data_IF_432696650903
#
_entry.id   IF_432696650903
#
_cell.length_a   1.000
_cell.length_b   1.000
_cell.length_c   1.000
_cell.angle_alpha   90.00
_cell.angle_beta   90.00
_cell.angle_gamma   90.00
#
_symmetry.space_group_name_H-M   'P 1'
#
loop_
_entity.id
_entity.type
_entity.pdbx_description
1 polymer ?
#
# COMPACT_ATOMS: atom_id res chain seq x y z
N UNK A 1 -17.45 -47.57 -21.87
CA UNK A 1 -18.37 -47.45 -21.30
C UNK A 1 -18.57 -45.67 -20.77
N UNK A 2 -19.89 -45.22 -20.78
CA UNK A 2 -19.94 -43.56 -20.97
C UNK A 2 -20.14 -43.56 -19.31
N UNK A 3 -19.44 -43.27 -18.79
CA UNK A 3 -19.90 -42.24 -17.00
C UNK A 3 -21.04 -41.59 -17.50
N UNK A 4 -21.99 -41.52 -17.39
CA UNK A 4 -22.97 -40.62 -17.44
C UNK A 4 -22.58 -40.04 -15.74
N UNK A 5 -22.62 -38.67 -15.89
CA UNK A 5 -22.35 -37.96 -14.57
C UNK A 5 -24.01 -37.95 -14.04
N UNK A 6 -23.78 -38.31 -12.51
CA UNK A 6 -25.24 -38.19 -12.05
C UNK A 6 -25.84 -37.06 -11.74
N UNK A 7 -26.87 -36.49 -11.83
CA UNK A 7 -27.96 -35.31 -11.96
C UNK A 7 -27.30 -34.57 -10.81
N UNK A 8 -26.92 -34.68 -9.46
CA UNK A 8 -26.98 -34.17 -8.38
C UNK A 8 -25.39 -33.35 -8.95
N UNK A 9 -24.11 -34.02 -9.43
CA UNK A 9 -22.94 -33.64 -9.82
C UNK A 9 -23.09 -32.10 -10.95
N UNK A 10 -24.09 -32.62 -11.75
CA UNK A 10 -24.44 -31.08 -12.73
C UNK A 10 -24.72 -29.80 -11.78
N UNK A 11 -25.92 -30.31 -10.99
CA UNK A 11 -26.78 -29.37 -9.80
C UNK A 11 -25.30 -28.64 -9.43
N UNK A 12 -25.10 -29.63 -8.77
CA UNK A 12 -23.87 -28.73 -7.80
C UNK A 12 -22.92 -27.92 -8.60
N UNK A 13 -22.06 -28.25 -10.15
CA UNK A 13 -21.45 -27.73 -11.01
C UNK A 13 -22.35 -26.09 -11.43
N UNK A 14 -23.88 -26.37 -11.40
CA UNK A 14 -24.50 -24.75 -11.64
C UNK A 14 -24.71 -24.27 -10.73
N UNK A 15 -24.85 -24.58 -9.03
CA UNK A 15 -24.96 -24.05 -8.34
C UNK A 15 -23.22 -23.77 -7.89
N UNK A 16 -22.29 -23.75 -7.83
CA UNK A 16 -21.16 -23.88 -7.80
C UNK A 16 -20.73 -22.43 -8.91
N UNK A 17 -21.20 -22.60 -10.25
CA UNK A 17 -21.13 -21.27 -10.90
C UNK A 17 -22.02 -20.39 -10.51
N UNK A 18 -22.97 -20.32 -10.29
CA UNK A 18 -24.03 -19.32 -10.26
C UNK A 18 -23.19 -18.73 -8.93
N UNK A 19 -22.58 -19.30 -8.05
CA UNK A 19 -21.72 -19.05 -7.28
C UNK A 19 -21.07 -17.60 -7.34
N UNK A 20 -20.01 -18.26 -7.88
CA UNK A 20 -18.89 -17.86 -9.06
C UNK A 20 -19.22 -16.30 -9.61
N UNK A 21 -20.61 -16.76 -10.59
CA UNK A 21 -20.98 -15.57 -11.13
C UNK A 21 -21.69 -14.48 -10.36
N UNK A 22 -22.16 -14.27 -9.19
CA UNK A 22 -22.87 -14.04 -8.41
C UNK A 22 -21.58 -13.13 -7.49
N UNK A 23 -20.39 -13.64 -7.27
CA UNK A 23 -19.16 -12.54 -6.78
C UNK A 23 -18.27 -11.91 -7.72
N UNK A 24 -18.25 -12.50 -9.17
CA UNK A 24 -17.61 -12.04 -10.06
C UNK A 24 -18.60 -11.19 -10.72
N UNK A 25 -19.63 -10.18 -10.26
CA UNK A 25 -20.84 -9.45 -10.79
C UNK A 25 -19.98 -8.10 -10.63
N UNK A 26 -19.92 -7.36 -12.03
CA UNK A 26 -19.39 -6.09 -11.50
C UNK A 26 -20.13 -5.19 -11.09
N UNK A 27 -21.54 -5.28 -11.31
CA UNK A 27 -22.33 -4.00 -10.23
C UNK A 27 -22.21 -4.42 -8.67
N UNK A 28 -22.05 -5.61 -8.38
CA UNK A 28 -21.38 -6.12 -6.70
C UNK A 28 -20.30 -4.85 -6.12
N UNK A 29 -19.52 -4.64 -6.98
CA UNK A 29 -18.23 -3.74 -7.01
C UNK A 29 -17.95 -2.29 -7.44
N UNK A 30 -18.91 -2.39 -8.37
CA UNK A 30 -18.63 -0.60 -8.92
C UNK A 30 -19.91 -0.44 -9.50
N UNK A 31 -20.33 1.17 -9.26
CA UNK A 31 -21.74 1.92 -9.53
C UNK A 31 -20.84 2.24 -11.32
N UNK A 32 -22.48 2.23 -12.20
CA UNK A 32 -21.74 2.68 -13.50
C UNK A 32 -21.43 3.86 -13.61
N UNK A 33 -21.50 4.55 -13.33
CA UNK A 33 -20.87 6.00 -12.88
C UNK A 33 -19.82 6.05 -12.85
N UNK A 34 -18.82 4.78 -11.79
CA UNK A 34 -17.58 4.42 -11.45
C UNK A 34 -16.87 4.15 -12.54
N UNK A 35 -17.42 3.00 -14.02
CA UNK A 35 -17.15 2.83 -14.99
C UNK A 35 -16.87 3.87 -16.35
N UNK A 36 -17.12 5.26 -15.66
CA UNK A 36 -16.06 5.71 -16.95
C UNK A 36 -14.89 6.30 -16.97
N UNK A 37 -14.31 6.03 -15.75
CA UNK A 37 -13.10 6.23 -15.25
C UNK A 37 -12.33 5.00 -15.06
N UNK A 38 -11.80 4.11 -16.44
CA UNK A 38 -10.82 3.02 -16.81
C UNK A 38 -9.99 2.72 -15.30
N UNK A 39 -9.15 4.23 -15.43
CA UNK A 39 -7.76 3.99 -14.42
C UNK A 39 -8.71 3.71 -12.64
N UNK A 40 -9.71 3.61 -12.32
CA UNK A 40 -10.23 3.17 -10.86
C UNK A 40 -10.45 1.77 -11.11
N UNK A 41 -10.57 1.35 -12.42
CA UNK A 41 -11.10 -0.29 -12.13
C UNK A 41 -10.35 -1.07 -12.62
N UNK A 42 -10.20 -2.42 -11.36
CA UNK A 42 -9.48 -3.57 -11.80
C UNK A 42 -10.03 -4.35 -13.00
N UNK A 43 -9.31 -4.43 -13.90
CA UNK A 43 -9.55 -4.84 -15.31
C UNK A 43 -9.20 -6.00 -15.41
N UNK A 44 -8.78 -6.75 -14.52
CA UNK A 44 -8.72 -8.47 -14.07
C UNK A 44 -9.97 -8.72 -13.24
N UNK A 45 -10.40 -7.97 -12.65
CA UNK A 45 -11.91 -8.44 -12.45
C UNK A 45 -13.05 -8.13 -13.00
N UNK A 46 -13.59 -7.11 -13.78
CA UNK A 46 -14.33 -6.81 -14.82
C UNK A 46 -14.13 -7.65 -15.81
N UNK A 47 -12.49 -8.51 -15.95
CA UNK A 47 -13.13 -8.73 -17.25
C UNK A 47 -13.12 -10.55 -16.75
N UNK A 48 -13.15 -11.08 -15.53
CA UNK A 48 -13.30 -12.64 -15.10
C UNK A 48 -11.84 -13.24 -14.96
N UNK A 49 -10.71 -12.70 -14.46
CA UNK A 49 -8.99 -13.03 -14.61
C UNK A 49 -8.67 -12.62 -13.47
N UNK A 50 -8.80 -12.82 -12.72
CA UNK A 50 -8.22 -12.42 -11.32
C UNK A 50 -7.12 -13.31 -10.83
N UNK A 51 -7.05 -14.68 -11.06
CA UNK A 51 -5.71 -15.44 -11.27
C UNK A 51 -4.94 -15.29 -12.47
N UNK A 52 -4.67 -13.96 -13.26
CA UNK A 52 -4.00 -13.81 -14.22
C UNK A 52 -3.25 -12.04 -13.73
N UNK A 53 -3.68 -11.81 -12.77
CA UNK A 53 -2.70 -10.81 -12.31
C UNK A 53 -1.10 -10.64 -12.28
N UNK A 54 -0.68 -11.58 -11.46
CA UNK A 54 0.85 -12.63 -11.73
C UNK A 54 1.34 -13.53 -12.18
N UNK A 55 0.50 -13.94 -13.39
CA UNK A 55 0.28 -14.99 -14.32
C UNK A 55 0.47 -14.69 -15.56
N UNK A 56 1.51 -15.19 -16.41
CA UNK A 56 1.09 -15.62 -17.88
C UNK A 56 -0.41 -15.33 -18.13
N UNK A 57 -1.00 -14.21 -19.24
CA UNK A 57 -2.44 -14.26 -19.49
C UNK A 57 -2.36 -14.43 -20.83
N UNK A 58 -2.87 -15.65 -21.42
CA UNK A 58 -2.71 -16.23 -22.63
C UNK A 58 -3.70 -15.70 -23.30
N UNK A 59 -3.57 -14.78 -24.67
CA UNK A 59 -4.55 -14.32 -25.57
C UNK A 59 -5.85 -15.26 -26.09
N UNK A 60 -5.74 -16.36 -25.65
CA UNK A 60 -6.70 -17.17 -26.17
C UNK A 60 -7.82 -16.91 -24.93
N UNK A 61 -7.50 -16.87 -23.59
CA UNK A 61 -7.97 -17.01 -22.61
C UNK A 61 -8.66 -15.59 -22.06
N UNK A 62 -7.69 -14.12 -21.96
CA UNK A 62 -8.40 -13.15 -22.54
C UNK A 62 -9.57 -12.58 -23.34
N UNK A 63 -9.76 -13.64 -24.87
CA UNK A 63 -10.70 -13.30 -25.48
C UNK A 63 -12.06 -13.95 -25.39
N UNK A 64 -11.79 -15.05 -24.91
CA UNK A 64 -12.47 -15.98 -24.74
C UNK A 64 -13.82 -15.06 -23.03
N UNK A 65 -12.90 -15.33 -22.15
CA UNK A 65 -13.45 -14.20 -21.08
C UNK A 65 -13.75 -13.08 -21.02
N UNK A 66 -13.35 -12.09 -22.21
CA UNK A 66 -14.41 -10.70 -22.73
C UNK A 66 -15.34 -11.06 -23.15
N UNK A 67 -15.39 -12.43 -23.96
CA UNK A 67 -16.40 -12.51 -24.90
C UNK A 67 -17.89 -12.65 -23.90
N UNK A 68 -17.68 -13.87 -22.94
CA UNK A 68 -18.78 -14.49 -21.64
C UNK A 68 -19.17 -12.98 -21.06
N UNK A 69 -18.59 -12.31 -20.81
CA UNK A 69 -18.38 -10.97 -19.84
C UNK A 69 -19.16 -9.98 -21.10
N UNK A 70 -18.99 -9.60 -21.98
CA UNK A 70 -20.07 -8.99 -23.51
C UNK A 70 -21.22 -9.41 -23.27
N UNK A 71 -21.56 -10.74 -23.87
CA UNK A 71 -22.51 -11.69 -23.52
C UNK A 71 -23.67 -11.87 -22.44
N UNK A 72 -22.65 -11.35 -21.47
CA UNK A 72 -23.71 -11.14 -19.95
C UNK A 72 -24.05 -9.71 -20.03
N UNK A 73 -23.11 -8.93 -19.94
CA UNK A 73 -23.32 -7.08 -20.04
C UNK A 73 -23.50 -6.61 -20.87
N UNK A 74 -24.57 -7.06 -21.94
CA UNK A 74 -24.92 -6.50 -23.62
C UNK A 74 -25.65 -5.58 -23.48
N UNK A 75 -25.34 -4.83 -24.07
CA UNK A 75 -25.99 -2.94 -24.31
C UNK A 75 -27.84 -2.63 -24.32
N UNK A 76 -28.29 -4.44 -24.83
CA UNK A 76 -29.47 -4.48 -24.65
C UNK A 76 -29.98 -4.44 -23.42
N UNK A 77 -29.25 -5.30 -22.65
CA UNK A 77 -29.71 -5.82 -21.41
C UNK A 77 -29.02 -5.02 -19.99
N UNK A 78 -27.98 -3.97 -20.02
CA UNK A 78 -27.70 -3.50 -19.49
C UNK A 78 -26.63 -2.09 -20.04
N UNK A 79 -26.46 -1.52 -18.63
CA UNK A 79 -25.25 0.03 -19.39
C UNK A 79 -24.26 0.11 -20.48
N UNK A 80 -24.92 1.20 -21.23
CA UNK A 80 -23.46 0.88 -22.38
C UNK A 80 -22.01 1.02 -21.82
N UNK A 81 -22.00 1.70 -20.77
CA UNK A 81 -20.79 1.94 -19.97
C UNK A 81 -19.83 0.90 -19.25
N UNK A 82 -21.05 0.03 -18.84
CA UNK A 82 -20.39 -1.54 -18.47
C UNK A 82 -19.16 -2.13 -19.98
N UNK A 83 -20.16 -2.25 -21.11
CA UNK A 83 -19.76 -2.43 -22.19
C UNK A 83 -18.32 -1.85 -22.78
N UNK A 84 -18.10 -0.71 -22.67
CA UNK A 84 -16.99 0.03 -23.03
C UNK A 84 -16.31 0.02 -21.92
N UNK A 85 -16.39 -0.03 -20.95
CA UNK A 85 -15.28 -0.36 -19.44
C UNK A 85 -14.79 -1.39 -20.02
N UNK A 86 -15.59 -2.93 -20.27
CA UNK A 86 -15.13 -4.54 -20.82
C UNK A 86 -14.28 -4.26 -21.98
N UNK A 87 -14.29 -3.53 -23.22
CA UNK A 87 -13.68 -3.07 -24.69
C UNK A 87 -12.67 -2.51 -24.09
N UNK A 88 -12.58 -1.35 -23.35
CA UNK A 88 -11.03 -0.93 -22.99
C UNK A 88 -10.61 -1.29 -22.09
N UNK A 89 -10.97 -2.44 -21.19
CA UNK A 89 -10.00 -3.51 -20.50
C UNK A 89 -9.23 -4.49 -21.16
N UNK A 90 -9.97 -4.94 -22.26
CA UNK A 90 -9.74 -5.92 -23.32
C UNK A 90 -8.34 -5.44 -23.68
N UNK A 91 -8.51 -3.91 -24.62
CA UNK A 91 -7.77 -3.53 -25.49
C UNK A 91 -6.00 -3.57 -24.19
N UNK A 92 -6.73 -3.06 -23.36
CA UNK A 92 -5.53 -2.78 -22.15
C UNK A 92 -4.42 -4.00 -21.92
N UNK A 93 -5.01 -4.82 -21.32
CA UNK A 93 -4.70 -6.77 -21.49
C UNK A 93 -4.05 -7.26 -21.99
N UNK A 94 -4.76 -6.60 -23.84
CA UNK A 94 -4.20 -7.24 -24.70
C UNK A 94 -2.68 -7.33 -25.51
N UNK A 95 -2.47 -5.33 -24.87
CA UNK A 95 -1.38 -4.38 -25.69
C UNK A 95 -0.26 -4.69 -24.09
N UNK A 96 0.81 -5.41 -24.60
CA UNK A 96 2.10 -5.48 -23.87
C UNK A 96 2.12 -4.26 -23.00
N UNK A 97 2.37 -3.66 -23.89
CA UNK A 97 2.71 -2.16 -23.38
C UNK A 97 2.04 -1.92 -22.25
N UNK A 98 0.55 -1.26 -22.60
CA UNK A 98 -0.49 -1.01 -21.39
C UNK A 98 -0.78 -1.92 -20.48
N UNK A 99 -1.09 -3.17 -20.42
CA UNK A 99 -1.04 -4.01 -19.41
C UNK A 99 0.17 -3.95 -18.60
N UNK A 100 1.62 -3.92 -19.01
CA UNK A 100 2.39 -3.29 -18.12
C UNK A 100 2.14 -2.13 -17.43
N UNK A 101 1.81 -1.10 -18.17
CA UNK A 101 1.62 0.10 -17.07
C UNK A 101 0.47 -0.04 -16.20
N UNK A 102 -0.53 -0.49 -16.81
CA UNK A 102 -1.88 -0.64 -15.41
C UNK A 102 -1.09 -1.62 -14.47
N UNK A 103 -0.43 -2.59 -14.82
CA UNK A 103 -0.33 -3.02 -13.71
C UNK A 103 0.97 -2.78 -12.87
N UNK A 104 2.17 -1.70 -13.33
CA UNK A 104 2.98 -1.44 -12.64
C UNK A 104 1.92 0.15 -11.89
N UNK A 105 1.00 1.05 -12.60
CA UNK A 105 0.06 1.67 -11.57
C UNK A 105 -1.07 1.17 -10.54
N UNK A 106 -1.57 0.16 -10.61
CA UNK A 106 -2.20 -0.42 -9.67
C UNK A 106 -1.29 -1.40 -8.76
N UNK A 107 -0.21 -1.72 -9.01
CA UNK A 107 0.87 -2.05 -7.92
C UNK A 107 0.68 -1.44 -6.30
N UNK A 108 -0.21 -1.68 -5.52
CA UNK A 108 -0.42 -1.50 -3.85
C UNK A 108 0.49 -1.32 -3.45
N UNK A 109 1.30 0.18 -2.79
CA UNK A 109 2.32 0.23 -1.89
C UNK A 109 1.77 0.04 -0.57
N UNK A 110 2.59 -0.83 0.18
CA UNK A 110 1.83 -0.61 1.57
C UNK A 110 2.16 0.74 2.53
N UNK A 111 1.88 1.10 3.62
CA UNK A 111 2.42 2.76 3.91
C UNK A 111 2.86 1.93 5.47
N UNK A 112 4.27 1.81 4.94
CA UNK A 112 5.03 1.42 6.36
C UNK A 112 4.32 2.44 7.67
N UNK A 113 3.91 2.10 8.56
CA UNK A 113 3.45 2.72 9.59
C UNK A 113 4.87 2.94 10.78
N UNK A 114 5.44 4.31 11.22
CA UNK A 114 6.52 4.42 12.28
C UNK A 114 5.89 3.87 13.82
N UNK A 115 5.65 2.85 13.59
CA UNK A 115 5.68 1.96 15.07
C UNK A 115 6.37 0.87 15.82
N UNK A 116 5.95 0.22 17.04
CA UNK A 116 6.74 -0.77 17.12
C UNK A 116 6.78 -2.19 16.50
N UNK A 117 7.50 -2.35 15.86
CA UNK A 117 7.09 -4.14 15.45
C UNK A 117 7.85 -5.19 16.17
N UNK A 118 6.84 -6.21 16.27
CA UNK A 118 7.94 -7.72 16.93
C UNK A 118 8.84 -7.94 15.61
N UNK A 119 9.57 -8.95 16.37
CA UNK A 119 10.53 -9.51 15.02
C UNK A 119 9.95 -10.15 14.04
N UNK A 120 8.91 -11.11 14.38
CA UNK A 120 8.08 -12.01 13.34
C UNK A 120 7.63 -10.77 11.94
N UNK A 121 6.64 -9.74 13.11
CA UNK A 121 6.13 -8.84 11.97
C UNK A 121 7.15 -8.18 11.08
N UNK A 122 8.37 -7.33 12.51
CA UNK A 122 9.12 -6.76 11.27
C UNK A 122 9.86 -7.65 9.66
N UNK A 123 10.17 -8.63 9.87
CA UNK A 123 10.74 -9.45 9.03
C UNK A 123 9.53 -9.76 7.71
N UNK A 124 8.27 -10.23 8.25
CA UNK A 124 7.17 -10.09 7.45
C UNK A 124 6.81 -8.80 6.09
N UNK A 125 7.02 -7.30 7.03
CA UNK A 125 6.33 -6.49 6.54
C UNK A 125 7.13 -5.87 5.47
N UNK A 126 8.39 -5.76 5.92
CA UNK A 126 9.74 -5.14 5.37
C UNK A 126 10.09 -6.04 4.28
N UNK A 127 9.79 -7.23 4.71
CA UNK A 127 10.46 -8.18 3.91
C UNK A 127 9.37 -7.75 2.18
N UNK A 128 8.06 -8.39 2.70
CA UNK A 128 6.92 -8.15 1.78
C UNK A 128 7.20 -6.64 1.03
N UNK A 129 7.54 -5.67 1.88
CA UNK A 129 7.99 -3.77 1.13
C UNK A 129 8.33 -4.27 0.38
N UNK A 130 9.98 -4.60 0.55
CA UNK A 130 11.23 -4.06 -0.17
C UNK A 130 11.05 -4.98 -1.25
N UNK A 131 10.47 -6.57 -1.30
CA UNK A 131 10.46 -7.44 -2.77
C UNK A 131 9.24 -6.95 -3.32
N UNK A 132 8.48 -6.36 -3.12
CA UNK A 132 7.11 -5.55 -4.10
C UNK A 132 7.75 -4.56 -4.73
N UNK A 133 8.36 -3.38 -3.88
CA UNK A 133 9.51 -2.23 -4.70
C UNK A 133 10.27 -2.84 -5.35
N UNK A 134 10.95 -3.60 -4.89
CA UNK A 134 12.08 -4.48 -5.88
C UNK A 134 12.05 -4.30 -7.60
N UNK A 135 10.77 -4.61 -7.77
CA UNK A 135 10.30 -4.76 -9.08
C UNK A 135 10.69 -3.29 -9.77
N UNK A 136 10.77 -2.11 -9.10
CA UNK A 136 11.11 -1.28 -9.80
C UNK A 136 12.27 -0.47 -9.73
N UNK A 137 13.49 -1.24 -9.12
CA UNK A 137 14.96 -1.03 -9.00
C UNK A 137 15.58 -0.59 -10.25
N UNK A 138 16.27 0.43 -10.67
CA UNK A 138 16.78 0.92 -11.87
C UNK A 138 18.05 -0.49 -11.36
N UNK A 139 18.71 -0.67 -10.11
CA UNK A 139 19.73 -1.75 -10.34
C UNK A 139 19.39 -3.01 -10.32
N UNK A 140 19.62 -3.93 -10.84
CA UNK A 140 20.02 -5.19 -10.92
C UNK A 140 20.51 -6.24 -9.56
N UNK A 141 21.44 -5.66 -8.39
CA UNK A 141 21.87 -6.44 -7.53
C UNK A 141 21.35 -5.58 -6.21
N UNK A 142 19.60 -6.00 -5.86
CA UNK A 142 19.08 -5.82 -4.75
C UNK A 142 19.43 -6.57 -3.77
N UNK A 143 19.90 -5.90 -2.56
CA UNK A 143 20.32 -6.77 -1.65
C UNK A 143 18.76 -7.03 -0.42
N UNK A 144 18.91 -8.04 -0.28
CA UNK A 144 17.50 -8.54 0.94
C UNK A 144 17.85 -7.94 2.22
N UNK A 145 16.65 -8.14 2.60
CA UNK A 145 16.89 -7.77 4.48
C UNK A 145 17.18 -8.64 5.13
N UNK A 146 17.51 -9.54 4.45
CA UNK A 146 18.02 -11.00 5.25
C UNK A 146 17.22 -11.51 6.50
N UNK A 147 17.70 -11.98 7.49
CA UNK A 147 17.61 -12.42 8.74
C UNK A 147 18.28 -12.06 9.60
N UNK A 148 18.22 -12.62 11.03
CA UNK A 148 18.93 -12.38 12.42
C UNK A 148 20.12 -12.53 12.21
N UNK A 149 20.21 -13.54 11.85
CA UNK A 149 21.97 -13.93 11.43
C UNK A 149 22.54 -13.52 10.26
N UNK A 150 22.30 -12.43 9.49
CA UNK A 150 22.57 -11.47 8.49
C UNK A 150 23.77 -10.67 8.97
N UNK A 151 25.22 -10.37 8.46
CA UNK A 151 26.32 -9.95 9.07
C UNK A 151 25.54 -8.63 9.12
N UNK A 152 26.73 -7.53 9.45
CA UNK A 152 26.53 -6.00 9.54
C UNK A 152 27.12 -5.10 8.58
N UNK A 153 27.51 -5.73 7.60
CA UNK A 153 28.02 -5.48 6.45
C UNK A 153 27.25 -5.53 5.34
N UNK A 154 26.23 -6.84 5.41
CA UNK A 154 24.64 -7.12 4.55
C UNK A 154 23.99 -6.15 4.99
N UNK A 155 23.90 -5.70 6.47
CA UNK A 155 22.71 -4.85 7.16
C UNK A 155 23.32 -3.39 6.14
N UNK A 156 24.45 -3.23 6.39
CA UNK A 156 24.90 -1.79 6.09
C UNK A 156 24.58 -1.38 4.59
N UNK A 157 25.02 -2.49 3.31
CA UNK A 157 24.79 -2.12 2.08
C UNK A 157 23.23 -2.16 2.17
N UNK A 158 22.22 -3.33 2.72
CA UNK A 158 20.71 -3.35 2.45
C UNK A 158 20.29 -1.56 2.47
N UNK A 159 21.43 -1.05 3.74
CA UNK A 159 20.19 0.56 3.89
C UNK A 159 21.04 1.33 3.26
N UNK A 160 21.96 1.44 2.86
CA UNK A 160 22.71 2.22 1.72
C UNK A 160 22.21 2.12 -0.07
N UNK A 161 21.80 0.86 0.04
CA UNK A 161 20.78 0.53 -1.22
C UNK A 161 19.32 1.44 -1.11
N UNK A 162 18.89 1.21 -0.12
CA UNK A 162 17.12 1.55 0.14
C UNK A 162 17.07 3.08 0.14
N UNK A 163 18.38 3.50 0.90
CA UNK A 163 18.25 5.04 1.18
C UNK A 163 18.33 5.88 -0.42
N UNK A 164 19.32 5.07 -1.51
CA UNK A 164 19.93 5.62 -2.57
C UNK A 164 18.79 5.10 -3.86
N UNK A 165 17.35 4.68 -3.25
CA UNK A 165 16.46 3.66 -4.13
C UNK A 165 16.51 4.79 -5.47
N UNK A 166 16.37 4.34 -6.68
CA UNK A 166 16.41 4.74 -8.01
C UNK A 166 15.25 3.91 -8.62
N UNK A 167 14.11 4.73 -8.89
CA UNK A 167 13.14 3.54 -9.52
C UNK A 167 13.10 3.89 -11.00
N UNK A 168 12.20 2.88 -11.50
CA UNK A 168 12.06 2.69 -12.62
C UNK A 168 10.44 2.42 -13.23
N UNK A 169 10.21 2.75 -12.11
CA UNK A 169 8.69 3.10 -12.21
C UNK A 169 7.68 3.74 -12.65
N UNK A 170 6.84 3.70 -13.69
CA UNK A 170 5.98 5.00 -14.33
C UNK A 170 4.84 4.99 -14.19
N UNK A 171 4.00 5.94 -14.48
CA UNK A 171 2.83 6.34 -13.94
C UNK A 171 2.14 6.56 -15.01
N UNK A 172 2.37 6.11 -16.40
CA UNK A 172 1.68 6.53 -18.29
C UNK A 172 1.16 5.97 -17.99
N UNK A 173 0.03 4.64 -17.62
CA UNK A 173 -1.17 4.62 -17.50
C UNK A 173 -2.31 5.51 -17.38
N UNK A 174 -2.04 6.59 -16.55
CA UNK A 174 -2.41 8.23 -16.17
C UNK A 174 -2.72 8.76 -17.65
N UNK A 175 -2.31 8.50 -18.57
CA UNK A 175 -2.68 9.00 -20.00
C UNK A 175 -2.71 8.07 -20.95
N UNK A 176 -3.37 6.57 -20.26
CA UNK A 176 -4.46 6.02 -21.17
C UNK A 176 -5.46 6.95 -21.11
N UNK A 177 -5.98 7.35 -23.01
CA UNK A 177 -7.13 7.73 -23.21
C UNK A 177 -7.60 6.65 -24.15
N UNK A 178 -8.78 6.22 -24.09
CA UNK A 178 -9.66 5.45 -25.04
C UNK A 178 -9.38 6.16 -26.75
N UNK A 179 -9.71 6.05 -27.80
CA UNK A 179 -9.39 6.81 -29.11
C UNK A 179 -8.42 7.80 -29.13
N UNK A 180 -7.63 7.80 -28.29
CA UNK A 180 -6.48 8.81 -28.21
C UNK A 180 -6.12 9.37 -29.37
N UNK A 181 -5.70 8.22 -30.67
CA UNK A 181 -5.18 8.58 -31.73
C UNK A 181 -6.47 9.45 -32.53
N UNK A 182 -7.98 9.53 -31.99
CA UNK A 182 -8.84 10.05 -33.24
C UNK A 182 -9.31 11.62 -32.90
N UNK A 183 -7.90 11.87 -31.96
CA UNK A 183 -8.43 13.18 -31.31
C UNK A 183 -6.99 14.46 -31.68
N UNK A 184 -7.62 15.59 -31.87
CA UNK A 184 -7.46 16.69 -32.69
C UNK A 184 -6.19 16.65 -32.09
N UNK A 185 -4.65 17.66 -32.73
CA UNK A 185 -3.38 17.62 -32.35
C UNK A 185 -3.00 18.41 -30.75
N UNK A 186 -4.51 19.44 -30.46
CA UNK A 186 -4.58 20.62 -29.40
C UNK A 186 -4.88 19.39 -28.79
N UNK A 187 -5.66 19.04 -28.45
CA UNK A 187 -6.54 18.45 -27.73
C UNK A 187 -5.10 17.32 -27.21
N UNK A 188 -4.63 16.20 -27.99
CA UNK A 188 -3.41 15.91 -27.32
C UNK A 188 -2.02 16.37 -26.93
N UNK A 189 -1.98 17.47 -27.30
CA UNK A 189 -1.14 18.28 -26.34
C UNK A 189 -1.28 18.87 -25.37
N UNK A 190 -2.41 19.13 -24.98
CA UNK A 190 -3.57 19.87 -23.83
C UNK A 190 -3.75 18.94 -22.49
N UNK A 191 -3.94 17.46 -23.41
CA UNK A 191 -4.42 16.19 -21.79
C UNK A 191 -2.97 15.98 -21.63
N UNK A 192 -1.69 15.82 -23.02
CA UNK A 192 -0.21 15.51 -21.98
C UNK A 192 0.57 16.31 -21.04
N UNK A 193 0.20 17.61 -21.29
CA UNK A 193 1.03 18.68 -20.49
C UNK A 193 0.27 18.52 -19.80
N UNK A 194 -1.11 18.10 -18.87
CA UNK A 194 -1.76 18.45 -17.63
C UNK A 194 -1.26 17.02 -16.99
N UNK A 195 -0.66 16.17 -17.77
CA UNK A 195 -0.43 14.67 -16.85
C UNK A 195 0.91 15.13 -17.08
N UNK A 196 2.09 15.20 -17.45
CA UNK A 196 3.44 15.52 -17.21
C UNK A 196 3.66 15.77 -15.90
N UNK A 197 2.97 17.11 -15.13
CA UNK A 197 3.00 17.01 -13.35
C UNK A 197 2.60 16.18 -13.11
N UNK A 198 1.28 16.00 -13.07
CA UNK A 198 0.86 14.70 -12.03
C UNK A 198 2.02 13.38 -12.07
N UNK A 199 2.38 12.99 -13.13
CA UNK A 199 3.12 11.48 -13.42
C UNK A 199 4.15 11.56 -12.25
N UNK A 200 4.87 13.63 -12.56
CA UNK A 200 6.33 13.69 -11.86
C UNK A 200 6.02 13.88 -10.17
N UNK A 201 5.26 14.53 -9.80
CA UNK A 201 4.65 14.15 -8.75
C UNK A 201 4.41 13.15 -8.02
N UNK A 202 3.24 12.13 -8.78
CA UNK A 202 3.78 10.58 -7.72
C UNK A 202 4.82 10.04 -7.90
N UNK A 203 5.81 10.22 -9.03
CA UNK A 203 7.09 9.74 -8.99
C UNK A 203 7.87 10.13 -7.68
N UNK A 204 7.88 11.13 -7.85
CA UNK A 204 8.51 11.71 -6.57
C UNK A 204 8.21 11.04 -5.09
N UNK A 205 6.79 11.08 -4.80
CA UNK A 205 6.15 10.59 -4.06
C UNK A 205 6.78 9.04 -3.61
N UNK A 206 6.48 8.59 -4.84
CA UNK A 206 7.05 7.05 -4.93
C UNK A 206 8.51 7.06 -4.24
N UNK A 207 9.06 7.65 -4.60
CA UNK A 207 10.95 7.09 -4.00
C UNK A 207 10.66 8.03 -2.73
N UNK A 208 9.88 9.13 -2.41
CA UNK A 208 10.40 9.74 -1.20
C UNK A 208 9.50 8.66 -0.12
N UNK A 209 8.61 7.71 -0.43
CA UNK A 209 7.76 6.88 0.03
C UNK A 209 8.92 5.11 0.56
N UNK A 210 9.68 5.39 -0.18
CA UNK A 210 10.31 3.79 -0.38
C UNK A 210 11.53 4.29 0.38
N UNK A 211 12.18 5.50 0.70
CA UNK A 211 13.45 6.26 1.27
C UNK A 211 12.85 6.40 2.96
N UNK A 212 11.81 6.61 3.16
CA UNK A 212 10.97 6.85 3.96
C UNK A 212 10.84 5.49 4.89
N UNK A 213 10.26 4.93 4.49
CA UNK A 213 10.10 3.15 4.55
C UNK A 213 11.32 2.18 5.38
N UNK A 214 12.52 2.92 4.51
CA UNK A 214 13.89 2.56 4.61
C UNK A 214 14.53 2.95 5.98
N UNK A 215 13.83 4.18 6.51
CA UNK A 215 13.99 4.56 7.49
C UNK A 215 13.98 4.54 8.64
N UNK A 216 12.59 4.51 8.31
CA UNK A 216 11.44 3.66 9.43
C UNK A 216 12.18 1.70 9.57
N UNK A 217 12.41 1.29 8.74
CA UNK A 217 12.95 0.07 8.72
C UNK A 217 14.25 -0.28 9.55
N UNK A 218 15.01 1.07 9.04
CA UNK A 218 16.60 1.00 9.84
C UNK A 218 16.39 1.28 11.32
N UNK A 219 15.41 2.22 11.99
CA UNK A 219 14.98 2.70 13.21
C UNK A 219 14.21 1.45 13.74
N UNK A 220 13.12 0.70 12.60
CA UNK A 220 12.56 -0.90 13.36
C UNK A 220 13.57 -1.97 13.15
N UNK A 221 15.07 -2.74 12.92
CA UNK A 221 15.34 -3.16 13.07
C UNK A 221 15.83 -3.69 14.31
N UNK A 222 15.75 -5.43 14.57
CA UNK A 222 15.64 -5.87 15.23
C UNK A 222 17.23 -6.47 15.71
N UNK A 223 18.22 -6.50 14.79
CA UNK A 223 19.37 -6.71 14.63
C UNK A 223 20.39 -5.89 15.31
N UNK A 224 19.86 -4.29 15.69
CA UNK A 224 20.71 -3.06 15.96
C UNK A 224 20.01 -3.49 17.39
N UNK A 225 21.50 -3.24 18.47
CA UNK A 225 21.22 -3.41 20.13
C UNK A 225 20.08 -1.42 20.34
N UNK A 226 19.02 -2.41 21.02
CA UNK A 226 18.17 -0.89 21.49
C UNK A 226 17.77 -1.17 23.00
N UNK A 227 18.50 0.09 23.48
CA UNK A 227 18.10 -0.10 25.03
C UNK A 227 16.08 0.02 24.68
N UNK A 228 16.22 -1.31 25.25
CA UNK A 228 14.67 -1.36 25.71
C UNK A 228 13.90 -0.38 26.66
N UNK A 229 13.51 0.43 25.96
CA UNK A 229 12.84 1.20 26.89
C UNK A 229 11.57 0.76 27.57
N UNK A 230 11.44 0.34 28.77
CA UNK A 230 10.58 -0.14 29.40
C UNK A 230 9.61 1.17 29.82
N UNK A 231 8.43 0.69 29.02
CA UNK A 231 6.90 1.30 29.07
C UNK A 231 6.45 0.91 30.29
N UNK A 232 6.33 1.56 31.48
CA UNK A 232 5.45 1.53 32.59
C UNK A 232 3.73 0.99 32.36
N UNK A 233 3.37 -0.01 32.93
CA UNK A 233 2.05 -0.06 32.80
C UNK A 233 1.33 0.49 32.89
N UNK A 234 1.04 1.42 34.29
CA UNK A 234 0.53 2.49 34.63
C UNK A 234 0.18 3.58 33.99
N UNK A 235 1.08 3.72 32.67
CA UNK A 235 1.32 4.74 31.77
C UNK A 235 0.08 4.40 30.21
N UNK A 236 -0.12 2.88 30.21
CA UNK A 236 -0.87 2.50 29.17
C UNK A 236 -2.70 2.68 30.06
N UNK A 237 -3.31 3.39 29.51
CA UNK A 237 -4.61 4.07 29.98
C UNK A 237 -4.87 5.28 29.40
N UNK A 238 -6.34 4.94 29.54
CA UNK A 238 -7.13 6.13 28.12
C UNK A 238 -7.11 5.63 26.94
N UNK A 239 -6.64 4.73 26.36
CA UNK A 239 -6.55 4.41 25.07
C UNK A 239 -5.38 4.68 25.00
N UNK A 240 -4.28 5.12 25.97
CA UNK A 240 -3.02 5.23 25.65
C UNK A 240 -2.29 3.99 24.93
N UNK A 241 -1.14 3.71 23.95
CA UNK A 241 -0.81 2.52 23.79
C UNK A 241 0.40 2.33 24.10
N UNK A 242 1.45 1.65 24.34
CA UNK A 242 2.47 1.67 24.58
C UNK A 242 3.64 2.03 23.15
N UNK A 243 3.12 2.23 22.14
CA UNK A 243 3.17 2.85 21.19
C UNK A 243 3.39 4.39 21.19
N UNK A 244 2.39 4.58 21.72
CA UNK A 244 2.11 6.32 21.94
C UNK A 244 2.62 6.78 23.06
N UNK A 245 3.42 6.37 24.41
CA UNK A 245 4.43 6.56 25.55
C UNK A 245 5.74 6.60 24.94
N UNK A 246 6.09 5.55 23.68
CA UNK A 246 7.04 5.60 23.25
C UNK A 246 7.54 7.25 22.34
N UNK A 247 6.76 7.10 21.22
CA UNK A 247 6.26 8.08 20.51
C UNK A 247 6.26 9.51 21.67
N UNK A 248 5.72 9.62 21.99
CA UNK A 248 5.26 11.10 23.15
C UNK A 248 7.11 11.36 23.70
N UNK A 249 7.50 10.09 24.61
CA UNK A 249 9.00 10.33 25.15
C UNK A 249 9.63 10.98 23.60
N UNK A 250 9.99 10.64 22.91
CA UNK A 250 10.90 10.11 21.74
C UNK A 250 10.66 12.20 20.88
N UNK A 251 9.40 12.53 20.72
CA UNK A 251 8.91 13.81 20.67
C UNK A 251 9.35 14.86 21.60
N UNK A 252 8.80 14.21 22.79
CA UNK A 252 9.72 15.27 24.31
C UNK A 252 10.78 15.34 24.15
N UNK A 253 11.73 14.68 23.69
CA UNK A 253 13.15 14.79 23.21
C UNK A 253 13.82 15.57 22.08
N UNK A 254 13.02 15.65 21.46
CA UNK A 254 12.92 16.10 20.36
C UNK A 254 12.73 17.22 20.35
N UNK A 255 11.90 17.97 20.67
CA UNK A 255 11.03 18.96 21.03
C UNK A 255 11.29 20.40 22.30
N UNK A 256 11.88 19.09 23.13
CA UNK A 256 12.14 20.01 24.51
C UNK A 256 13.75 20.76 24.21
N UNK A 257 13.74 22.50 24.37
CA UNK A 257 14.65 23.15 23.86
C UNK A 257 14.62 23.92 25.48
N UNK A 258 15.64 23.48 26.21
CA UNK A 258 15.76 24.04 27.35
C UNK A 258 15.01 23.38 28.16
N UNK A 259 13.94 24.42 29.09
CA UNK A 259 13.07 24.23 29.86
C UNK A 259 11.51 24.10 29.02
N UNK A 260 11.95 24.79 28.17
CA UNK A 260 9.97 24.78 27.24
C UNK A 260 10.35 23.42 26.34
N UNK A 261 8.77 23.00 26.04
CA UNK A 261 8.25 22.13 24.72
C UNK A 261 7.28 22.51 23.56
N UNK A 262 7.93 22.84 22.69
CA UNK A 262 7.34 23.43 21.38
C UNK A 262 6.16 21.97 21.02
N UNK A 263 5.10 22.50 21.77
CA UNK A 263 3.60 21.44 21.85
C UNK A 263 3.31 21.35 20.42
N UNK A 264 2.89 22.54 19.83
CA UNK A 264 2.78 22.82 18.60
C UNK A 264 3.36 21.66 17.53
N UNK A 265 4.41 21.71 17.32
CA UNK A 265 5.29 20.93 16.63
C UNK A 265 5.00 19.60 17.32
N UNK A 266 5.19 19.25 18.29
CA UNK A 266 4.79 18.26 18.56
C UNK A 266 3.53 17.49 18.26
N UNK A 267 2.25 18.39 18.50
CA UNK A 267 1.10 17.55 18.31
C UNK A 267 1.13 17.44 17.19
N UNK A 268 1.55 18.30 16.14
CA UNK A 268 1.62 18.21 14.33
C UNK A 268 2.34 16.55 13.93
N UNK A 269 3.21 16.33 14.79
CA UNK A 269 4.52 15.44 14.29
C UNK A 269 3.42 13.95 14.67
N UNK A 270 2.82 14.13 16.19
CA UNK A 270 2.53 13.28 17.08
C UNK A 270 1.16 12.40 16.21
N UNK A 271 0.41 13.31 15.49
CA UNK A 271 -0.85 13.05 14.74
C UNK A 271 -0.60 12.47 13.49
N UNK A 272 0.11 13.20 12.78
CA UNK A 272 1.00 12.30 11.62
C UNK A 272 1.49 11.07 11.53
N UNK A 273 2.27 10.75 12.76
CA UNK A 273 2.60 9.17 12.69
C UNK A 273 1.79 8.43 13.36
N UNK A 274 0.93 8.86 14.77
CA UNK A 274 0.20 7.89 14.87
C UNK A 274 -1.72 7.76 14.54
N UNK A 275 -1.86 9.09 13.49
CA UNK A 275 -3.26 8.77 12.89
C UNK A 275 -4.29 9.33 14.15
N UNK A 276 -3.98 9.04 15.47
CA UNK A 276 -5.20 9.28 16.30
C UNK A 276 -5.07 10.85 16.82
N UNK A 277 -6.08 11.22 16.43
CA UNK A 277 -6.96 12.72 17.01
C UNK A 277 -6.54 13.03 18.38
N UNK A 278 -5.83 13.58 19.29
CA UNK A 278 -5.76 13.80 20.03
C UNK A 278 -5.25 15.74 20.80
N UNK A 279 -6.27 16.40 21.22
CA UNK A 279 -6.41 17.03 21.78
C UNK A 279 -4.97 17.70 22.46
N UNK A 280 -4.45 18.88 22.32
CA UNK A 280 -3.59 19.51 23.63
C UNK A 280 -3.45 19.25 25.16
N UNK A 281 -4.75 19.57 25.20
CA UNK A 281 -4.90 19.15 26.72
C UNK A 281 -4.50 17.55 26.87
N UNK A 282 -5.16 16.62 26.38
CA UNK A 282 -4.15 15.04 26.50
C UNK A 282 -3.08 14.98 26.15
N UNK A 283 -2.21 15.53 25.47
CA UNK A 283 -0.68 16.13 25.73
C UNK A 283 -0.31 16.49 26.95
N UNK A 284 -0.82 17.38 27.37
CA UNK A 284 -0.29 18.01 28.96
C UNK A 284 -0.71 17.33 29.81
N UNK A 285 -1.76 16.70 30.05
CA UNK A 285 -2.34 15.79 31.21
C UNK A 285 -1.03 14.93 30.70
N UNK A 286 -1.15 13.76 29.85
CA UNK A 286 0.13 13.01 29.84
C UNK A 286 1.11 13.04 30.07
N UNK A 287 1.68 14.37 30.22
CA UNK A 287 3.30 14.75 30.56
C UNK A 287 3.15 14.68 31.89
N UNK A 288 2.47 15.49 32.85
CA UNK A 288 2.26 15.57 33.85
C UNK A 288 2.32 14.13 34.59
N UNK A 289 1.65 13.10 34.26
CA UNK A 289 1.30 12.25 34.17
C UNK A 289 2.72 11.05 34.36
N UNK A 290 3.54 11.00 33.05
CA UNK A 290 4.59 10.55 32.90
C UNK A 290 5.53 11.30 33.81
N UNK A 291 5.88 12.77 34.30
CA UNK A 291 6.51 13.68 35.09
C UNK A 291 6.48 13.18 36.17
N UNK A 292 5.05 12.81 37.24
CA UNK A 292 5.23 12.48 38.39
C UNK A 292 5.79 10.88 38.39
N UNK A 293 5.14 9.62 37.47
CA UNK A 293 5.78 8.38 37.73
C UNK A 293 7.71 8.39 37.57
N UNK A 294 8.21 9.51 36.59
CA UNK A 294 9.27 9.67 36.84
C UNK A 294 9.93 10.01 38.12
N UNK A 295 9.88 11.13 38.83
CA UNK A 295 9.81 11.72 40.16
C UNK A 295 9.49 10.68 41.14
N UNK A 296 8.59 9.75 41.09
CA UNK A 296 8.07 8.81 41.89
C UNK A 296 9.53 7.45 42.14
N UNK A 297 9.57 7.14 40.99
CA UNK A 297 10.77 6.16 40.20
C UNK A 297 12.17 6.59 41.12
N UNK A 298 12.48 7.85 40.95
CA UNK A 298 13.72 8.52 41.28
C UNK A 298 13.55 8.21 43.08
N UNK A 299 12.58 9.28 43.36
CA UNK A 299 12.31 9.10 45.21
C UNK A 299 12.58 8.00 45.85
N UNK A 300 12.25 6.99 45.25
CA UNK A 300 11.91 5.57 45.78
C UNK A 300 13.80 5.00 45.91
N UNK A 301 14.70 5.84 44.65
CA UNK A 301 15.68 5.44 44.72
C UNK A 301 16.61 5.79 45.68
N UNK A 302 15.98 6.95 46.33
CA UNK A 302 17.35 7.72 46.84
C UNK A 302 16.72 6.89 48.35
N UNK A 303 15.22 7.07 48.62
CA UNK A 303 15.13 6.52 49.86
C UNK A 303 15.61 4.67 50.33
N UNK A 304 16.39 3.90 49.51
CA UNK A 304 16.43 2.48 49.57
C UNK A 304 18.05 2.65 49.73
N UNK A 305 18.90 3.46 49.73
CA UNK A 305 19.98 3.48 50.28
C UNK A 305 21.03 3.74 51.38
#
# INVERSE_FOLDING_TARGET
MSITLHADHERLKEEIERKRLEKTDILQRYKVSDLDDIKKIDLYFILDLPGYRFNDLPEKTLFKKYRERIVRYHPNKSDEKIFMALRDGYEILKKSYWKKKYDEYFLDEKIIENRVYSEEEFYEIFSDFFNNVSLFSKNKNIPSLGDKNTSKEKIKEFYAFWRNFESTRSFEFLSYTPNYHSLSEYAKQEHDQKLVKVKKDLFNEHVLKVREAAKICEINDPRFEREKIYVSPKLIVNGWTENDIILFERLKKKYTQGKNIDWKKFQQEFVSENKQKRTMRDFLIKNTQIERFQNDTNGNAQSSK
#
